data_IF_202297781398
#
_entry.id   IF_202297781398
#
_cell.length_a   1.000
_cell.length_b   1.000
_cell.length_c   1.000
_cell.angle_alpha   90.00
_cell.angle_beta   90.00
_cell.angle_gamma   90.00
#
_symmetry.space_group_name_H-M   'P 1'
#
loop_
_entity.id
_entity.type
_entity.pdbx_description
1 polymer ?
#
# COMPACT_ATOMS: atom_id res chain seq x y z
N UNK A 1 7.26 4.69 -11.04
CA UNK A 1 6.37 4.30 -10.10
C UNK A 1 5.07 3.98 -11.37
N UNK A 2 4.21 3.00 -11.23
CA UNK A 2 3.49 2.92 -12.08
C UNK A 2 2.28 2.52 -10.74
N UNK A 3 0.98 2.90 -10.84
CA UNK A 3 -0.46 2.11 -9.98
C UNK A 3 -1.71 1.59 -10.81
N UNK A 4 -1.27 0.73 -10.84
CA UNK A 4 -2.70 0.39 -11.75
C UNK A 4 -4.19 0.16 -10.80
N UNK A 5 -4.90 0.67 -10.90
CA UNK A 5 -6.66 0.31 -10.29
C UNK A 5 -7.25 -0.46 -11.01
N UNK A 6 -8.03 -1.39 -9.91
CA UNK A 6 -8.63 -2.54 -10.45
C UNK A 6 -9.84 -2.53 -9.51
N UNK A 7 -10.88 -2.23 -9.61
CA UNK A 7 -12.09 -2.41 -8.74
C UNK A 7 -12.88 -4.10 -9.47
N UNK A 8 -13.30 -4.59 -8.34
CA UNK A 8 -14.20 -5.65 -8.08
C UNK A 8 -15.27 -5.35 -6.87
N UNK A 9 -16.50 -4.91 -7.70
CA UNK A 9 -17.62 -4.85 -7.02
C UNK A 9 -17.00 -3.08 -5.94
N UNK A 10 -16.90 -3.14 -5.12
CA UNK A 10 -16.48 -2.10 -3.78
C UNK A 10 -14.98 -2.99 -3.62
N UNK A 11 -14.22 -3.81 -3.89
CA UNK A 11 -13.26 -4.26 -3.46
C UNK A 11 -11.72 -3.18 -5.19
N UNK A 12 -10.87 -2.59 -3.79
CA UNK A 12 -10.20 -1.61 -4.36
C UNK A 12 -8.69 -2.47 -4.52
N UNK A 13 -8.26 -2.94 -5.63
CA UNK A 13 -6.91 -3.58 -5.76
C UNK A 13 -5.60 -2.59 -6.29
N UNK A 14 -5.07 -1.74 -5.66
CA UNK A 14 -3.70 -0.96 -6.47
C UNK A 14 -2.72 -2.26 -6.58
N UNK A 15 -2.15 -2.47 -7.72
CA UNK A 15 -0.95 -3.20 -8.00
C UNK A 15 0.38 -2.16 -8.35
N UNK A 16 0.78 -1.86 -7.49
CA UNK A 16 2.25 -0.89 -7.68
C UNK A 16 3.59 -1.55 -8.25
N UNK A 17 4.51 -1.07 -9.69
CA UNK A 17 5.45 -1.37 -10.42
C UNK A 17 6.53 -0.39 -10.03
N UNK A 18 7.61 -0.80 -9.94
CA UNK A 18 8.93 0.02 -10.13
C UNK A 18 8.89 0.34 -8.14
N UNK A 19 9.54 1.67 -7.98
CA UNK A 19 9.61 1.97 -6.63
C UNK A 19 9.45 2.81 -6.60
N UNK A 20 8.69 2.82 -4.88
CA UNK A 20 8.33 4.03 -3.86
C UNK A 20 9.23 4.53 -2.88
N UNK A 21 9.50 5.59 -3.49
CA UNK A 21 10.67 7.24 -3.25
C UNK A 21 10.05 7.73 -2.65
N UNK A 22 10.95 9.25 -1.74
CA UNK A 22 10.45 9.95 -1.28
C UNK A 22 9.60 10.96 -2.28
N UNK A 23 9.75 10.93 -3.65
CA UNK A 23 9.07 11.25 -4.36
C UNK A 23 7.68 10.72 -4.45
N UNK A 24 7.60 9.22 -5.41
CA UNK A 24 6.65 8.97 -5.59
C UNK A 24 5.53 8.51 -4.50
N UNK A 25 6.43 8.24 -3.24
CA UNK A 25 5.50 8.05 -1.89
C UNK A 25 4.55 9.35 -1.66
N UNK A 26 4.24 10.40 -2.62
CA UNK A 26 3.50 11.55 -2.56
C UNK A 26 2.71 11.33 -3.24
N UNK A 27 2.80 10.80 -4.69
CA UNK A 27 1.54 10.25 -5.95
C UNK A 27 1.07 9.16 -5.08
N UNK A 28 1.58 8.36 -4.85
CA UNK A 28 0.69 7.25 -3.85
C UNK A 28 -0.29 7.79 -3.16
N UNK A 29 0.19 8.72 -2.06
CA UNK A 29 -0.52 9.09 -0.61
C UNK A 29 -1.99 9.73 -1.34
N UNK A 30 -1.37 11.11 -2.59
CA UNK A 30 -2.54 11.68 -3.35
C UNK A 30 -3.61 10.44 -4.34
N UNK A 31 -3.40 8.97 -4.99
CA UNK A 31 -4.09 8.42 -5.71
C UNK A 31 -4.98 7.35 -4.80
N UNK A 32 -4.27 7.12 -3.66
CA UNK A 32 -4.91 6.38 -2.80
C UNK A 32 -6.18 7.68 -2.03
N UNK A 33 -5.89 8.58 -1.84
CA UNK A 33 -6.97 9.24 -1.22
C UNK A 33 -7.89 9.66 -2.33
N UNK A 34 -7.69 10.11 -3.75
CA UNK A 34 -8.67 10.17 -5.00
C UNK A 34 -10.03 9.29 -4.82
N UNK A 35 -9.41 7.91 -4.27
CA UNK A 35 -10.43 7.00 -4.37
C UNK A 35 -11.09 7.19 -2.87
N UNK A 36 -10.67 7.52 -1.86
CA UNK A 36 -11.43 7.95 -0.94
C UNK A 36 -12.78 7.63 -0.99
N UNK A 37 -13.73 7.13 -0.50
CA UNK A 37 -14.83 6.60 -0.23
C UNK A 37 -15.82 5.89 -1.31
N UNK A 38 -14.82 5.32 -2.20
CA UNK A 38 -15.16 4.57 -3.65
C UNK A 38 -15.05 3.39 -3.31
N UNK A 39 -14.19 2.65 -2.16
CA UNK A 39 -13.81 0.93 -1.64
C UNK A 39 -14.41 0.71 -0.15
N UNK A 40 -15.16 -0.33 0.12
CA UNK A 40 -15.12 -1.26 1.22
C UNK A 40 -13.94 -1.53 1.60
N UNK A 41 -12.97 -2.05 0.80
CA UNK A 41 -11.53 -2.70 1.24
C UNK A 41 -10.59 -2.73 0.21
N UNK A 42 -9.52 -2.95 0.60
CA UNK A 42 -8.29 -2.28 -0.01
C UNK A 42 -7.11 -3.18 0.36
N UNK A 43 -6.98 -3.80 -1.37
CA UNK A 43 -5.58 -4.42 -1.42
C UNK A 43 -4.47 -4.07 -2.23
N UNK A 44 -3.45 -3.89 -1.63
CA UNK A 44 -1.79 -3.72 -2.37
C UNK A 44 -1.50 -4.91 -3.06
N UNK A 45 -0.90 -4.89 -3.97
CA UNK A 45 -0.28 -5.61 -5.13
C UNK A 45 0.86 -5.42 -5.01
N UNK A 46 2.05 -5.85 -4.38
CA UNK A 46 3.59 -5.52 -4.08
C UNK A 46 4.03 -6.34 -5.11
N UNK A 47 3.76 -6.78 -6.05
CA UNK A 47 4.87 -8.33 -6.91
C UNK A 47 5.81 -7.75 -7.63
N UNK A 48 5.32 -6.61 -8.74
CA UNK A 48 6.45 -6.16 -9.26
C UNK A 48 7.23 -4.42 -8.51
N UNK A 49 7.10 -4.27 -7.26
CA UNK A 49 7.32 -3.60 -6.53
C UNK A 49 9.12 -3.53 -6.12
N UNK A 50 9.60 -3.03 -6.60
CA UNK A 50 11.88 -3.31 -6.13
C UNK A 50 12.06 -2.92 -4.98
N UNK A 51 11.35 -1.24 -4.42
CA UNK A 51 11.64 -0.65 -3.32
C UNK A 51 10.84 0.23 -2.50
N UNK A 52 10.98 0.03 -1.39
CA UNK A 52 9.99 1.77 -0.69
C UNK A 52 10.76 1.74 0.43
N UNK A 53 10.69 3.33 0.06
CA UNK A 53 11.53 3.71 1.14
C UNK A 53 10.81 4.35 2.26
N UNK A 54 11.51 4.81 3.23
CA UNK A 54 10.84 5.06 4.50
C UNK A 54 9.86 5.94 4.24
N UNK A 55 9.64 6.87 3.54
CA UNK A 55 8.45 7.93 3.04
C UNK A 55 7.47 6.98 2.41
N UNK A 56 7.82 6.48 1.52
CA UNK A 56 6.75 5.25 1.49
C UNK A 56 5.82 4.35 2.80
N UNK A 57 6.81 3.60 3.47
CA UNK A 57 6.56 3.05 4.27
C UNK A 57 5.07 3.50 5.30
N UNK A 58 5.41 5.05 5.48
CA UNK A 58 5.15 6.21 6.21
C UNK A 58 3.83 6.30 5.57
N UNK A 59 3.65 6.13 4.01
CA UNK A 59 1.80 6.08 3.70
C UNK A 59 1.29 4.88 4.02
N UNK A 60 1.73 3.77 3.81
CA UNK A 60 1.49 2.74 4.08
C UNK A 60 0.61 2.50 5.45
N UNK A 61 1.52 3.36 6.64
CA UNK A 61 0.82 3.16 7.77
C UNK A 61 -0.20 4.39 8.24
N UNK A 62 0.22 5.82 7.58
CA UNK A 62 -0.88 6.06 7.32
C UNK A 62 -2.57 5.90 6.78
N UNK A 63 -2.11 5.20 5.66
CA UNK A 63 -3.46 4.52 5.07
C UNK A 63 -3.53 3.53 5.99
N UNK A 64 -3.21 2.46 6.86
CA UNK A 64 -3.75 1.46 7.75
C UNK A 64 -4.42 2.34 8.83
N UNK A 65 -3.75 3.20 9.89
CA UNK A 65 -4.43 4.25 10.31
C UNK A 65 -6.04 4.60 9.89
N UNK A 66 -5.36 5.42 9.11
CA UNK A 66 -6.85 5.71 8.33
C UNK A 66 -8.17 4.93 7.83
N UNK A 67 -8.05 3.74 7.36
CA UNK A 67 -9.01 2.78 7.20
C UNK A 67 -9.33 1.88 7.98
N UNK A 68 -8.66 1.83 9.35
CA UNK A 68 -8.76 0.82 10.54
C UNK A 68 -10.02 2.08 11.15
N UNK A 69 -9.86 3.04 11.26
CA UNK A 69 -11.22 4.32 11.18
C UNK A 69 -12.31 4.09 11.39
N UNK A 70 -12.54 4.05 10.25
CA UNK A 70 -13.42 3.34 8.88
C UNK A 70 -13.72 2.42 9.24
N UNK A 71 -13.19 1.28 10.21
CA UNK A 71 -13.35 -0.19 9.70
C UNK A 71 -13.44 -1.17 7.86
N UNK A 72 -12.61 -0.20 7.56
CA UNK A 72 -12.41 -1.10 6.11
C UNK A 72 -11.21 -1.69 6.04
N UNK A 73 -10.93 -2.85 5.85
CA UNK A 73 -9.60 -3.58 5.24
C UNK A 73 -8.50 -3.16 4.92
N UNK A 74 -7.82 -3.74 4.92
CA UNK A 74 -6.04 -2.94 4.53
C UNK A 74 -5.42 -3.92 4.12
N UNK A 75 -4.95 -4.57 3.21
CA UNK A 75 -4.49 -5.97 3.32
C UNK A 75 -3.38 -5.89 2.09
N UNK A 76 -2.08 -5.76 2.07
CA UNK A 76 -0.93 -6.38 1.84
C UNK A 76 -0.39 -7.66 1.26
N UNK A 77 -0.46 -7.69 -0.27
CA UNK A 77 0.14 -9.11 -1.03
C UNK A 77 1.30 -9.18 -1.58
N UNK A 78 1.54 -10.40 -1.96
CA UNK A 78 2.39 -10.40 -2.81
C UNK A 78 3.65 -9.77 -2.82
N UNK A 79 4.23 -9.41 -1.48
CA UNK A 79 5.66 -8.84 -1.20
C UNK A 79 6.77 -9.84 -1.40
N UNK A 80 7.99 -9.74 -2.42
CA UNK A 80 8.96 -10.15 -2.71
C UNK A 80 9.82 -9.97 -1.31
N UNK A 81 11.00 -10.52 -1.36
CA UNK A 81 11.97 -10.71 -0.33
C UNK A 81 12.40 -9.52 -0.14
N UNK A 82 12.80 -8.52 -1.29
CA UNK A 82 13.61 -7.42 -0.59
C UNK A 82 12.53 -6.35 -0.15
N UNK A 83 11.52 -6.39 -0.55
CA UNK A 83 10.67 -5.35 -0.05
C UNK A 83 9.97 -5.86 1.41
N UNK A 84 9.98 -6.80 1.35
CA UNK A 84 9.46 -7.76 2.59
C UNK A 84 11.00 -7.91 3.86
N UNK A 85 12.14 -8.07 3.53
CA UNK A 85 12.87 -7.78 4.36
C UNK A 85 12.89 -5.72 4.71
N UNK A 86 12.43 -5.46 3.97
CA UNK A 86 12.24 -3.54 4.37
C UNK A 86 11.26 -4.04 5.22
N UNK A 87 10.27 -4.19 5.36
CA UNK A 87 9.40 -4.18 5.92
C UNK A 87 9.52 -4.79 7.66
N UNK A 88 9.91 -5.89 7.16
CA UNK A 88 10.64 -6.29 8.82
C UNK A 88 11.50 -5.79 9.69
N UNK A 89 12.55 -5.14 8.68
CA UNK A 89 13.52 -4.43 9.38
C UNK A 89 13.27 -3.32 9.89
N UNK A 90 11.77 -2.56 9.55
CA UNK A 90 11.44 -1.55 9.96
C UNK A 90 10.21 -2.04 10.86
N UNK A 91 9.86 -3.02 11.54
CA UNK A 91 9.20 -3.47 12.49
C UNK A 91 7.69 -3.08 12.13
N UNK A 92 7.63 -2.83 10.89
CA UNK A 92 6.38 -2.50 9.54
C UNK A 92 5.34 -3.60 9.54
N UNK A 93 5.88 -4.64 9.43
CA UNK A 93 5.33 -6.03 9.41
C UNK A 93 4.37 -6.48 10.37
N UNK A 94 5.06 -5.74 11.72
CA UNK A 94 3.99 -6.19 12.75
C UNK A 94 2.72 -4.68 12.71
N UNK A 95 2.48 -4.08 11.95
CA UNK A 95 1.60 -3.20 11.89
C UNK A 95 0.48 -3.34 10.56
N UNK A 96 1.39 -3.28 9.92
CA UNK A 96 0.65 -4.00 8.24
C UNK A 96 -0.12 -5.15 8.08
N UNK A 97 -1.00 -5.63 8.13
CA UNK A 97 -1.52 -7.08 7.10
C UNK A 97 -1.00 -7.07 6.12
N UNK A 98 -0.13 -7.90 6.35
CA UNK A 98 1.02 -8.34 5.09
C UNK A 98 0.41 -10.30 4.77
N UNK A 99 0.01 -10.74 3.96
CA UNK A 99 -0.34 -12.13 2.93
C UNK A 99 0.44 -12.71 1.91
#
# INVERSE_FOLDING_TARGET
MEIIKNYNEKELTLAIEGRIDTITSQELDKEINAESGNFDSLIMDLSDLEYISSAGLRVLIATQKKLKSYDIPFVIKNVNDTVGEIFRMSGFDKILKIE
#
